data_IF_583074047000
#
_entry.id   IF_583074047000
#
_cell.length_a   1.000
_cell.length_b   1.000
_cell.length_c   1.000
_cell.angle_alpha   90.00
_cell.angle_beta   90.00
_cell.angle_gamma   90.00
#
_symmetry.space_group_name_H-M   'P 1'
#
loop_
_entity.id
_entity.type
_entity.pdbx_description
1 polymer ?
#
# COMPACT_ATOMS: atom_id res chain seq x y z
N UNK A 1 41.98 0.99 -43.40
CA UNK A 1 41.34 -0.34 -43.37
C UNK A 1 42.05 -0.76 -42.77
N UNK A 2 41.50 -1.15 -41.20
CA UNK A 2 42.18 -2.11 -40.06
C UNK A 2 42.57 -3.32 -40.25
N UNK A 3 43.47 -3.76 -40.54
CA UNK A 3 44.18 -5.28 -40.87
C UNK A 3 44.09 -5.93 -39.53
N UNK A 4 42.93 -7.20 -39.62
CA UNK A 4 42.65 -7.78 -38.36
C UNK A 4 43.64 -8.52 -38.14
N UNK A 5 44.34 -8.69 -36.80
CA UNK A 5 45.52 -9.59 -36.58
C UNK A 5 44.70 -10.55 -36.66
N UNK A 6 45.78 -11.96 -37.69
CA UNK A 6 45.31 -13.27 -37.51
C UNK A 6 45.47 -13.58 -35.84
N UNK A 7 44.61 -14.34 -35.52
CA UNK A 7 44.50 -15.05 -34.17
C UNK A 7 44.50 -16.86 -34.03
N UNK A 8 45.76 -17.18 -33.09
CA UNK A 8 45.21 -18.64 -33.50
C UNK A 8 44.68 -19.23 -31.86
N UNK A 9 43.90 -20.02 -31.64
CA UNK A 9 43.19 -20.87 -30.45
C UNK A 9 44.90 -21.10 -29.54
N UNK A 10 44.23 -21.59 -28.33
CA UNK A 10 44.91 -22.03 -27.64
C UNK A 10 46.02 -22.76 -27.19
N UNK A 11 44.32 -24.48 -28.25
CA UNK A 11 44.90 -25.25 -28.68
C UNK A 11 45.27 -25.92 -29.80
N UNK A 12 45.83 -25.22 -30.60
CA UNK A 12 46.40 -25.24 -31.98
C UNK A 12 47.72 -24.50 -31.42
N UNK A 13 47.83 -23.29 -30.64
CA UNK A 13 49.35 -22.86 -29.95
C UNK A 13 49.88 -24.15 -29.31
N UNK A 14 49.48 -24.66 -28.53
CA UNK A 14 49.81 -25.89 -27.75
C UNK A 14 50.52 -27.04 -28.33
N UNK A 15 49.49 -27.30 -29.59
CA UNK A 15 49.91 -28.96 -30.08
C UNK A 15 51.05 -28.57 -31.03
N UNK A 16 50.93 -27.41 -31.26
CA UNK A 16 52.92 -26.78 -32.24
C UNK A 16 53.67 -26.79 -31.53
N UNK A 17 53.75 -26.61 -29.82
CA UNK A 17 54.69 -25.65 -29.59
C UNK A 17 55.07 -27.60 -28.94
N UNK A 18 54.32 -28.42 -28.52
CA UNK A 18 54.66 -30.34 -27.84
C UNK A 18 55.46 -30.63 -29.59
N UNK A 19 54.75 -30.76 -30.29
CA UNK A 19 55.31 -31.02 -31.80
C UNK A 19 56.55 -30.51 -31.69
N UNK A 20 56.96 -29.15 -31.72
CA UNK A 20 58.62 -29.09 -31.84
C UNK A 20 59.29 -29.52 -30.59
N UNK A 21 58.06 -29.69 -29.88
CA UNK A 21 59.39 -30.16 -28.22
C UNK A 21 60.07 -31.79 -28.34
N UNK A 22 58.87 -32.21 -29.21
CA UNK A 22 58.99 -33.87 -29.56
C UNK A 22 60.18 -33.71 -30.14
N UNK A 23 60.76 -33.09 -30.82
CA UNK A 23 61.84 -32.86 -31.66
C UNK A 23 61.78 -33.90 -33.11
N UNK A 24 60.70 -34.35 -33.13
CA UNK A 24 60.62 -34.69 -34.75
C UNK A 24 60.66 -34.26 -36.09
N UNK A 25 60.94 -32.65 -36.05
CA UNK A 25 60.75 -31.81 -36.88
C UNK A 25 61.16 -30.90 -36.66
N UNK A 26 61.81 -30.25 -37.59
CA UNK A 26 63.19 -28.92 -37.45
C UNK A 26 62.13 -27.86 -37.15
N UNK A 27 62.34 -26.84 -36.54
CA UNK A 27 61.83 -25.62 -36.11
C UNK A 27 61.05 -24.72 -38.03
N UNK A 28 62.19 -24.50 -38.39
CA UNK A 28 61.80 -23.98 -39.81
C UNK A 28 60.74 -24.90 -40.86
N UNK A 29 61.02 -26.31 -40.66
CA UNK A 29 59.71 -27.19 -41.30
C UNK A 29 58.38 -27.48 -41.01
N UNK A 30 58.22 -27.16 -39.49
CA UNK A 30 56.74 -27.16 -38.72
C UNK A 30 56.22 -25.51 -39.20
N UNK A 31 57.35 -24.76 -38.81
CA UNK A 31 57.23 -23.34 -39.27
C UNK A 31 56.36 -23.38 -41.22
N UNK A 32 56.97 -24.18 -41.80
CA UNK A 32 56.52 -23.53 -43.13
C UNK A 32 55.20 -24.39 -43.22
N UNK A 33 54.87 -25.88 -42.70
CA UNK A 33 53.68 -26.77 -42.67
C UNK A 33 52.55 -25.98 -42.56
N UNK A 34 52.65 -25.17 -41.71
CA UNK A 34 51.17 -24.61 -40.43
C UNK A 34 51.42 -23.08 -41.06
N UNK A 35 52.29 -22.80 -42.34
CA UNK A 35 52.38 -21.18 -42.83
C UNK A 35 52.85 -20.14 -41.67
N UNK A 36 53.11 -19.95 -40.75
CA UNK A 36 53.84 -19.61 -39.44
C UNK A 36 55.46 -18.95 -39.75
N UNK A 37 55.42 -17.78 -38.98
CA UNK A 37 56.45 -17.37 -38.92
C UNK A 37 57.29 -18.23 -37.91
N UNK A 38 58.64 -18.29 -38.33
CA UNK A 38 59.53 -19.16 -36.81
C UNK A 38 59.41 -18.63 -35.96
N UNK A 39 60.03 -17.23 -36.08
CA UNK A 39 60.43 -16.16 -34.80
C UNK A 39 58.99 -15.93 -33.63
N UNK A 40 57.42 -16.60 -34.56
CA UNK A 40 56.26 -16.69 -33.53
C UNK A 40 56.57 -17.76 -32.87
N UNK A 41 56.99 -19.32 -33.52
CA UNK A 41 56.98 -20.08 -32.86
C UNK A 41 57.95 -20.07 -32.21
N UNK A 42 59.06 -19.59 -31.62
CA UNK A 42 59.95 -19.59 -31.02
C UNK A 42 59.51 -18.72 -29.93
N UNK A 43 58.20 -17.92 -30.01
CA UNK A 43 58.12 -16.68 -28.73
C UNK A 43 56.61 -17.81 -28.40
N UNK A 44 56.05 -18.59 -29.08
CA UNK A 44 55.34 -19.51 -28.40
C UNK A 44 55.85 -20.49 -27.32
N UNK A 45 57.18 -21.13 -27.93
CA UNK A 45 57.57 -22.31 -27.07
C UNK A 45 58.52 -21.31 -25.87
N UNK A 46 58.80 -20.35 -25.80
CA UNK A 46 59.23 -19.16 -24.84
C UNK A 46 57.90 -19.11 -23.53
N UNK A 47 56.90 -18.80 -24.21
CA UNK A 47 55.73 -18.11 -23.33
C UNK A 47 55.32 -19.74 -22.83
N UNK A 48 55.34 -20.76 -23.49
CA UNK A 48 54.69 -22.11 -23.35
C UNK A 48 55.75 -22.64 -21.96
N UNK A 49 56.85 -22.82 -22.28
CA UNK A 49 57.79 -22.71 -20.86
C UNK A 49 57.65 -22.29 -19.62
N UNK A 50 57.66 -20.87 -19.69
CA UNK A 50 57.12 -19.96 -19.06
C UNK A 50 56.38 -19.78 -18.30
N UNK A 51 54.92 -20.27 -18.78
CA UNK A 51 53.61 -20.36 -18.21
C UNK A 51 53.37 -21.83 -17.70
N UNK A 52 54.18 -22.44 -18.50
CA UNK A 52 54.01 -24.22 -17.68
C UNK A 52 54.31 -24.37 -16.40
N UNK A 53 55.22 -23.83 -15.70
CA UNK A 53 55.64 -24.22 -14.13
C UNK A 53 54.51 -23.47 -13.48
N UNK A 54 53.68 -22.10 -14.36
CA UNK A 54 52.74 -21.26 -13.62
C UNK A 54 51.42 -22.00 -13.91
N UNK A 55 51.25 -23.31 -14.96
CA UNK A 55 50.39 -24.06 -14.62
C UNK A 55 50.22 -24.83 -13.80
N UNK A 56 51.41 -25.63 -13.13
CA UNK A 56 51.74 -26.84 -11.93
C UNK A 56 51.44 -25.89 -10.54
N UNK A 57 51.59 -24.80 -10.90
CA UNK A 57 51.58 -24.06 -9.10
C UNK A 57 50.15 -24.08 -8.26
N UNK A 58 49.74 -24.97 -7.69
CA UNK A 58 48.56 -25.32 -7.27
C UNK A 58 48.31 -24.03 -6.64
N UNK A 59 49.26 -23.09 -6.10
CA UNK A 59 48.87 -21.60 -5.19
C UNK A 59 47.70 -21.10 -5.81
N UNK A 60 47.90 -20.77 -7.27
CA UNK A 60 47.16 -19.73 -8.21
C UNK A 60 46.01 -20.28 -7.84
N UNK A 61 45.64 -21.80 -8.07
CA UNK A 61 44.27 -22.13 -8.20
C UNK A 61 43.76 -22.10 -6.77
N UNK A 62 44.25 -22.20 -5.61
CA UNK A 62 43.53 -22.10 -4.20
C UNK A 62 43.44 -20.39 -4.04
N UNK A 63 44.46 -19.86 -4.48
CA UNK A 63 43.93 -17.97 -4.33
C UNK A 63 42.77 -18.07 -4.77
N UNK A 64 42.77 -18.22 -5.97
CA UNK A 64 41.41 -18.29 -6.76
C UNK A 64 39.97 -18.58 -6.44
N UNK A 65 39.99 -20.14 -5.62
CA UNK A 65 39.08 -20.76 -5.35
C UNK A 65 38.87 -20.03 -3.61
N UNK A 66 39.79 -19.64 -2.87
CA UNK A 66 39.56 -18.69 -1.99
C UNK A 66 38.74 -17.01 -2.03
N UNK A 67 39.49 -16.38 -2.83
CA UNK A 67 38.26 -15.15 -3.27
C UNK A 67 37.52 -15.47 -3.78
N UNK A 68 37.05 -16.33 -4.38
CA UNK A 68 35.53 -16.72 -5.01
C UNK A 68 34.73 -17.32 -3.75
N UNK A 69 35.35 -17.80 -2.82
CA UNK A 69 34.68 -18.06 -1.84
C UNK A 69 34.58 -16.77 -0.81
N UNK A 70 35.45 -15.89 -0.46
CA UNK A 70 35.11 -14.92 -0.03
C UNK A 70 33.75 -13.97 -0.38
N UNK A 71 34.25 -14.02 -1.65
CA UNK A 71 33.08 -13.20 -2.35
C UNK A 71 31.66 -14.02 -2.21
N UNK A 72 31.56 -15.09 -2.21
CA UNK A 72 30.42 -15.68 -1.85
C UNK A 72 29.93 -15.54 -0.78
N UNK A 73 30.78 -15.52 0.38
CA UNK A 73 30.26 -15.23 1.59
C UNK A 73 29.90 -13.97 1.92
N UNK A 74 30.51 -12.36 1.03
CA UNK A 74 29.68 -11.42 1.38
C UNK A 74 28.81 -11.02 0.24
N UNK A 75 28.68 -11.76 -0.86
CA UNK A 75 27.20 -12.25 -1.60
C UNK A 75 26.45 -12.83 -0.70
N UNK A 76 26.58 -13.59 0.07
CA UNK A 76 25.69 -14.08 1.18
C UNK A 76 24.91 -13.26 2.11
N UNK A 77 26.26 -12.25 2.89
CA UNK A 77 25.77 -11.42 3.97
C UNK A 77 24.88 -10.24 3.69
N UNK A 78 25.33 -9.95 2.19
CA UNK A 78 24.42 -8.93 1.41
C UNK A 78 23.03 -9.03 1.46
N UNK A 79 22.95 -10.38 0.74
CA UNK A 79 21.92 -11.30 0.49
C UNK A 79 20.51 -11.21 1.83
N UNK A 80 21.10 -11.74 3.11
CA UNK A 80 20.76 -12.22 4.42
C UNK A 80 20.17 -10.16 4.88
N UNK A 81 21.52 -9.17 4.64
CA UNK A 81 20.78 -8.08 5.13
C UNK A 81 19.72 -7.48 3.72
N UNK A 82 20.22 -7.77 3.05
CA UNK A 82 18.68 -7.31 1.60
C UNK A 82 17.38 -7.97 2.40
N UNK A 83 17.16 -9.27 2.53
CA UNK A 83 15.90 -9.68 3.06
C UNK A 83 15.87 -9.42 4.21
N UNK A 84 16.37 -9.17 5.04
CA UNK A 84 16.00 -8.60 6.54
C UNK A 84 15.43 -7.23 6.26
N UNK A 85 15.99 -6.20 5.73
CA UNK A 85 15.47 -5.08 5.58
C UNK A 85 14.17 -5.22 4.25
N UNK A 86 13.97 -5.72 3.30
CA UNK A 86 12.76 -6.07 2.83
C UNK A 86 12.02 -6.27 3.69
N UNK A 87 11.94 -7.43 4.65
CA UNK A 87 11.15 -7.81 5.35
C UNK A 87 10.46 -6.57 6.63
N UNK A 88 11.35 -5.51 7.03
CA UNK A 88 11.41 -4.87 7.73
C UNK A 88 10.45 -3.48 7.35
N UNK A 89 10.83 -3.38 5.78
CA UNK A 89 10.15 -2.67 5.02
C UNK A 89 8.71 -2.71 4.99
N UNK A 90 8.71 -4.17 4.34
CA UNK A 90 7.28 -4.34 4.43
C UNK A 90 6.20 -4.41 5.31
N UNK A 91 6.80 -4.88 6.28
CA UNK A 91 6.17 -4.79 7.58
C UNK A 91 5.85 -3.52 8.01
N UNK A 92 6.55 -2.15 8.10
CA UNK A 92 6.34 -1.05 8.80
C UNK A 92 5.08 -0.41 7.39
N UNK A 93 5.67 -0.39 6.05
CA UNK A 93 4.12 -0.05 5.04
C UNK A 93 2.88 -0.59 5.56
N UNK A 94 3.05 -2.05 5.87
CA UNK A 94 1.47 -2.51 6.12
C UNK A 94 1.31 -2.19 7.14
N UNK A 95 1.60 -1.70 8.55
CA UNK A 95 1.43 -1.20 9.46
C UNK A 95 0.85 0.51 9.16
N UNK A 96 1.75 1.82 8.54
CA UNK A 96 1.83 2.88 8.36
C UNK A 96 0.27 2.50 7.50
N UNK A 97 -0.08 2.22 6.21
CA UNK A 97 -1.44 1.64 5.96
C UNK A 97 -2.37 1.65 6.64
N UNK A 98 -2.42 0.57 7.72
CA UNK A 98 -3.48 0.39 8.75
C UNK A 98 -3.73 1.07 9.72
N UNK A 99 -2.50 1.95 10.14
CA UNK A 99 -2.67 2.62 11.04
C UNK A 99 -2.82 4.38 11.18
N UNK A 100 -2.52 4.75 9.80
CA UNK A 100 -2.27 6.25 9.38
C UNK A 100 -3.71 6.37 8.20
N UNK A 101 -4.01 7.25 8.75
CA UNK A 101 -5.08 8.00 7.07
C UNK A 101 -4.36 8.72 6.21
N UNK A 102 -5.30 8.78 4.77
CA UNK A 102 -4.79 9.47 3.67
C UNK A 102 -4.15 10.43 3.80
N UNK A 103 -5.04 11.54 4.50
CA UNK A 103 -4.39 12.49 5.04
C UNK A 103 -3.25 12.86 5.41
N UNK A 104 -2.69 11.78 6.84
CA UNK A 104 -1.37 11.82 7.44
C UNK A 104 -0.42 11.23 6.53
N UNK A 105 -0.90 10.31 5.74
CA UNK A 105 0.30 10.02 4.84
C UNK A 105 0.50 11.16 3.32
N UNK A 106 -0.11 11.66 3.26
CA UNK A 106 -0.10 12.95 2.04
C UNK A 106 0.70 14.02 2.84
N UNK A 107 0.58 14.56 4.13
CA UNK A 107 1.16 15.45 4.93
C UNK A 107 2.14 15.06 5.72
N UNK A 108 3.05 13.69 5.81
CA UNK A 108 4.50 13.29 5.72
C UNK A 108 4.79 13.46 4.47
N UNK A 109 4.51 13.43 3.47
CA UNK A 109 5.69 13.60 2.17
C UNK A 109 5.29 15.13 2.03
N UNK A 110 4.70 15.67 1.92
CA UNK A 110 4.60 17.14 1.80
C UNK A 110 5.56 17.67 2.91
N UNK A 111 5.68 17.38 4.46
CA UNK A 111 6.89 18.04 5.07
C UNK A 111 8.17 17.63 4.75
N UNK A 112 8.47 16.34 4.06
CA UNK A 112 9.61 15.39 3.61
C UNK A 112 10.31 16.14 2.53
N UNK A 113 8.98 17.04 1.59
CA UNK A 113 9.19 17.43 0.55
C UNK A 113 9.91 18.99 0.73
N UNK A 114 9.45 19.51 1.97
CA UNK A 114 9.78 20.97 2.13
C UNK A 114 11.48 20.58 3.05
N UNK A 115 11.75 19.66 3.91
CA UNK A 115 13.14 19.12 4.31
C UNK A 115 14.37 19.06 3.37
N UNK A 116 13.24 18.34 1.81
CA UNK A 116 14.12 17.78 0.77
C UNK A 116 14.85 16.63 1.14
N UNK A 117 14.99 16.35 2.21
CA UNK A 117 15.21 14.42 2.20
C UNK A 117 15.23 13.58 1.54
N UNK A 118 13.98 13.70 1.01
CA UNK A 118 13.28 12.94 -0.42
C UNK A 118 12.95 13.33 -1.35
N UNK A 119 12.75 12.72 -2.57
CA UNK A 119 11.76 13.89 -3.69
C UNK A 119 10.31 12.80 -3.24
N UNK A 120 9.49 13.59 -4.37
CA UNK A 120 7.77 13.81 -4.36
C UNK A 120 7.57 11.97 -4.62
N UNK A 121 8.19 11.70 -5.32
CA UNK A 121 7.93 10.09 -6.67
C UNK A 121 8.30 9.32 -4.93
N UNK A 122 9.41 8.96 -4.63
CA UNK A 122 9.91 8.00 -3.74
C UNK A 122 9.22 8.16 -2.60
N UNK A 123 8.99 9.18 -1.71
CA UNK A 123 8.21 9.46 -0.95
C UNK A 123 6.32 8.82 -1.10
N UNK A 124 6.12 9.31 -2.14
CA UNK A 124 4.47 8.57 -2.17
C UNK A 124 4.61 7.34 -2.52
N UNK A 125 5.45 6.64 -3.52
CA UNK A 125 5.74 5.34 -3.40
C UNK A 125 6.09 4.53 -2.22
N UNK A 126 6.76 5.08 -0.88
CA UNK A 126 7.12 4.54 0.14
C UNK A 126 5.80 4.57 1.01
N UNK A 127 5.11 5.77 0.89
CA UNK A 127 3.92 5.64 1.64
C UNK A 127 2.43 5.01 0.71
N UNK A 128 2.97 4.83 -0.40
CA UNK A 128 1.72 4.13 -0.83
C UNK A 128 0.35 4.42 -1.23
N UNK A 129 0.81 5.99 -1.82
CA UNK A 129 -0.09 6.96 -2.23
C UNK A 129 0.06 7.41 -3.53
N UNK A 130 -1.09 8.07 -3.75
CA UNK A 130 -1.10 8.55 -5.55
C UNK A 130 -0.02 9.73 -5.39
N UNK A 131 0.97 10.07 -6.73
CA UNK A 131 1.54 11.08 -6.07
C UNK A 131 0.77 12.51 -6.45
N UNK A 132 -0.26 12.04 -7.18
CA UNK A 132 -0.83 13.62 -7.64
C UNK A 132 -1.42 14.26 -6.69
N UNK A 133 -2.20 13.34 -4.87
CA UNK A 133 -2.47 13.76 -4.12
C UNK A 133 -1.56 14.69 -3.06
N UNK A 134 -0.10 14.40 -3.39
CA UNK A 134 0.82 15.30 -2.81
C UNK A 134 0.29 16.89 -3.07
N UNK A 135 0.24 17.02 -4.50
CA UNK A 135 0.19 18.54 -4.83
C UNK A 135 -1.52 18.89 -4.82
N UNK A 136 -2.67 18.17 -4.31
CA UNK A 136 -3.37 18.04 -4.20
C UNK A 136 -3.88 18.78 -2.90
N UNK A 137 -3.82 20.49 -3.24
CA UNK A 137 -4.57 21.44 -2.17
C UNK A 137 -6.01 20.93 -1.72
N UNK A 138 -6.53 20.92 -1.24
CA UNK A 138 -7.78 21.05 -0.20
C UNK A 138 -8.75 22.01 -0.97
N UNK A 139 -9.74 22.46 -1.49
CA UNK A 139 -10.35 23.56 -1.37
C UNK A 139 -10.55 23.91 -0.46
N UNK A 140 -10.77 25.10 0.37
CA UNK A 140 -10.76 25.72 1.42
C UNK A 140 -12.43 25.68 1.15
N UNK A 141 -12.79 25.42 2.47
CA UNK A 141 -14.69 25.74 2.86
C UNK A 141 -14.86 27.10 2.44
N UNK A 142 -15.85 26.95 1.32
CA UNK A 142 -16.01 28.26 1.04
C UNK A 142 -17.19 28.79 2.56
N UNK A 143 -17.03 30.39 2.33
CA UNK A 143 -17.58 31.24 2.84
C UNK A 143 -19.12 31.09 2.82
N UNK A 144 -19.40 30.67 2.01
CA UNK A 144 -21.14 30.49 1.90
C UNK A 144 -21.58 29.20 2.24
N UNK A 145 -20.74 28.32 2.16
CA UNK A 145 -20.78 26.76 2.83
C UNK A 145 -20.93 27.01 4.88
N UNK A 146 -19.73 27.81 4.74
CA UNK A 146 -19.98 28.38 6.65
C UNK A 146 -21.31 29.18 6.86
N UNK A 147 -21.69 29.92 6.13
CA UNK A 147 -22.88 30.81 6.05
C UNK A 147 -24.39 30.16 6.54
N UNK A 148 -24.43 28.86 4.80
CA UNK A 148 -25.26 27.54 5.02
C UNK A 148 -25.81 27.41 6.27
N UNK A 149 -24.38 26.37 6.81
CA UNK A 149 -24.09 25.20 8.02
C UNK A 149 -24.73 26.43 9.20
N UNK A 150 -24.33 27.94 9.45
CA UNK A 150 -24.97 28.97 10.07
C UNK A 150 -26.32 28.85 10.61
N UNK A 151 -26.97 28.62 9.26
CA UNK A 151 -28.37 28.84 8.85
C UNK A 151 -29.30 27.23 9.55
N UNK A 152 -28.65 26.72 8.89
CA UNK A 152 -29.10 25.17 9.13
C UNK A 152 -28.99 24.50 10.82
N UNK A 153 -27.87 25.45 11.57
CA UNK A 153 -27.71 25.41 13.20
C UNK A 153 -29.50 25.84 13.93
N UNK A 154 -29.40 27.36 13.53
CA UNK A 154 -29.90 28.03 13.87
C UNK A 154 -31.38 27.31 13.34
N UNK A 155 -32.06 27.28 12.30
CA UNK A 155 -33.69 26.38 12.08
C UNK A 155 -33.28 25.12 12.43
N UNK A 156 -32.71 24.54 12.87
CA UNK A 156 -32.68 23.11 13.84
C UNK A 156 -33.26 23.33 14.93
N UNK A 157 -32.51 24.24 15.47
CA UNK A 157 -32.87 24.81 16.85
C UNK A 157 -34.10 25.12 17.03
N UNK A 158 -35.10 25.99 16.02
CA UNK A 158 -36.68 26.16 16.28
C UNK A 158 -37.45 25.11 15.43
N UNK A 159 -37.17 23.82 14.90
CA UNK A 159 -37.47 23.27 13.93
C UNK A 159 -36.76 21.69 14.04
N UNK A 160 -36.92 21.03 14.89
CA UNK A 160 -35.81 19.99 14.90
C UNK A 160 -36.39 18.77 13.95
N UNK A 161 -37.70 18.78 14.05
CA UNK A 161 -38.11 17.81 12.90
C UNK A 161 -38.11 18.03 11.34
N UNK A 162 -37.34 19.29 11.03
CA UNK A 162 -36.81 19.46 9.58
C UNK A 162 -36.10 19.09 9.47
N UNK A 163 -36.23 18.16 7.50
CA UNK A 163 -35.22 17.55 7.75
C UNK A 163 -34.28 17.67 6.14
N UNK A 164 -33.33 17.26 5.55
CA UNK A 164 -32.58 17.82 4.02
C UNK A 164 -33.35 18.56 2.97
N UNK A 165 -34.80 17.86 3.04
CA UNK A 165 -35.78 18.27 1.92
C UNK A 165 -36.25 20.13 2.05
N UNK A 166 -36.91 20.24 3.77
CA UNK A 166 -37.12 21.24 3.88
C UNK A 166 -35.96 22.42 4.31
N UNK A 167 -34.79 22.01 4.38
CA UNK A 167 -33.63 22.43 4.98
C UNK A 167 -33.31 23.22 3.53
N UNK A 168 -33.08 22.40 2.76
CA UNK A 168 -32.58 22.72 1.02
C UNK A 168 -33.23 23.44 0.50
N UNK A 169 -35.02 23.73 1.02
CA UNK A 169 -36.22 24.91 0.66
C UNK A 169 -35.97 26.52 1.29
N UNK A 170 -35.46 25.90 3.12
CA UNK A 170 -35.25 27.01 3.89
C UNK A 170 -33.79 28.06 3.67
N UNK A 171 -33.09 27.56 2.68
CA UNK A 171 -31.86 27.72 2.33
C UNK A 171 -31.66 28.93 1.08
N UNK A 172 -32.75 27.92 -0.05
CA UNK A 172 -32.96 28.68 -1.18
C UNK A 172 -33.90 29.99 -0.86
N UNK A 173 -34.96 30.15 -0.06
CA UNK A 173 -35.76 31.15 0.45
C UNK A 173 -34.61 32.11 0.75
N UNK A 174 -33.70 32.13 1.79
CA UNK A 174 -32.56 32.56 1.88
C UNK A 174 -31.48 33.12 0.79
N UNK A 175 -32.00 32.94 -0.53
CA UNK A 175 -30.66 32.95 -1.40
C UNK A 175 -29.66 32.29 -1.90
N UNK A 176 -29.76 31.29 -0.88
CA UNK A 176 -28.77 30.36 -1.19
C UNK A 176 -29.25 29.04 -1.72
N UNK A 177 -28.78 28.55 -2.90
CA UNK A 177 -29.00 27.82 -4.26
C UNK A 177 -28.74 26.39 -3.86
N UNK A 178 -29.23 25.96 -2.67
CA UNK A 178 -28.66 24.56 -2.01
C UNK A 178 -29.76 24.09 -2.25
N UNK A 179 -29.38 22.84 -3.00
CA UNK A 179 -30.40 20.98 -3.57
C UNK A 179 -30.56 20.40 -2.37
N UNK A 180 -31.02 19.43 -2.03
CA UNK A 180 -31.46 18.43 -1.23
C UNK A 180 -30.26 17.82 -0.68
N UNK A 181 -29.40 17.35 -1.84
CA UNK A 181 -28.00 16.32 -1.40
C UNK A 181 -26.99 17.22 -1.03
N UNK A 182 -26.78 18.72 -1.15
CA UNK A 182 -26.07 19.01 -0.70
C UNK A 182 -26.17 19.66 0.93
N UNK A 183 -27.55 20.16 1.28
CA UNK A 183 -28.39 20.37 2.14
C UNK A 183 -28.23 18.94 3.23
N UNK A 184 -28.32 17.63 3.01
CA UNK A 184 -28.09 16.09 3.75
C UNK A 184 -26.72 16.84 3.81
N UNK A 185 -25.90 16.70 3.13
CA UNK A 185 -23.99 16.87 3.15
C UNK A 185 -23.61 16.92 5.08
N UNK A 186 -24.39 19.11 4.23
CA UNK A 186 -24.41 20.08 5.29
C UNK A 186 -24.53 19.26 6.74
N UNK A 187 -25.84 18.61 6.80
CA UNK A 187 -26.36 18.37 8.28
C UNK A 187 -25.83 16.80 8.45
N UNK A 188 -25.31 15.94 7.87
CA UNK A 188 -24.71 14.77 8.01
C UNK A 188 -22.82 15.07 8.87
N UNK A 189 -22.56 16.22 7.86
CA UNK A 189 -21.18 17.12 8.44
C UNK A 189 -21.29 17.66 10.05
N UNK A 190 -22.31 18.18 10.11
CA UNK A 190 -22.95 18.77 11.08
C UNK A 190 -23.16 17.59 12.75
N UNK A 191 -23.61 16.52 12.24
CA UNK A 191 -24.16 15.47 13.02
C UNK A 191 -25.71 15.93 13.65
N UNK A 192 -26.01 17.12 12.00
CA UNK A 192 -27.52 16.93 12.69
C UNK A 192 -28.67 16.05 11.97
N UNK A 193 -29.35 15.39 12.89
CA UNK A 193 -30.83 14.49 12.78
C UNK A 193 -31.87 14.95 12.70
N UNK A 194 -33.12 15.13 11.45
CA UNK A 194 -34.01 14.98 12.10
C UNK A 194 -34.99 14.54 13.34
N UNK A 195 -34.89 15.60 14.47
CA UNK A 195 -35.56 14.81 15.24
C UNK A 195 -37.28 14.67 15.15
N UNK A 196 -38.22 13.74 15.04
CA UNK A 196 -39.45 13.33 14.52
C UNK A 196 -40.33 13.05 16.64
N UNK A 197 -41.67 14.02 16.93
CA UNK A 197 -42.01 13.82 17.86
C UNK A 197 -42.73 12.25 17.86
N UNK A 198 -42.03 11.66 18.79
CA UNK A 198 -42.81 9.66 19.33
C UNK A 198 -43.88 9.96 19.38
N UNK A 199 -44.67 9.27 19.15
CA UNK A 199 -46.19 8.86 19.84
C UNK A 199 -46.39 9.28 21.19
N UNK A 200 -47.31 9.97 21.96
CA UNK A 200 -47.40 9.95 23.16
C UNK A 200 -48.25 9.06 23.66
N UNK A 201 -47.99 8.09 24.00
CA UNK A 201 -48.64 6.71 24.44
C UNK A 201 -49.61 7.26 25.83
N UNK A 202 -48.99 8.62 26.54
CA UNK A 202 -48.86 8.74 27.81
C UNK A 202 -50.28 9.82 27.47
N UNK A 203 -50.98 10.36 26.77
CA UNK A 203 -51.72 11.26 26.76
C UNK A 203 -53.12 10.78 26.78
N UNK A 204 -53.80 10.30 28.07
CA UNK A 204 -54.97 9.96 28.12
C UNK A 204 -56.37 10.42 27.25
N UNK A 205 -56.76 9.53 26.70
CA UNK A 205 -58.02 9.43 25.82
C UNK A 205 -59.04 10.63 26.66
N UNK A 206 -59.45 11.20 26.47
CA UNK A 206 -60.41 12.53 27.26
C UNK A 206 -61.59 11.73 27.68
N UNK A 207 -61.73 11.13 26.60
CA UNK A 207 -63.33 10.28 26.82
C UNK A 207 -63.73 8.95 27.15
N UNK A 208 -62.12 8.47 27.67
CA UNK A 208 -62.26 7.09 28.34
C UNK A 208 -62.24 7.53 30.13
N UNK A 209 -63.35 6.82 30.56
CA UNK A 209 -63.79 6.76 31.88
C UNK A 209 -62.38 6.16 32.93
N UNK A 210 -61.93 7.18 34.16
CA UNK A 210 -60.77 6.37 34.85
C UNK A 210 -61.62 5.40 35.60
N UNK A 211 -61.24 4.26 35.46
CA UNK A 211 -60.95 2.99 36.42
C UNK A 211 -59.96 2.78 37.59
N UNK A 212 -60.74 2.93 38.74
CA UNK A 212 -59.95 2.82 39.24
C UNK A 212 -58.99 1.00 39.50
N UNK A 213 -57.81 1.84 39.49
CA UNK A 213 -56.84 0.52 39.78
C UNK A 213 -57.18 -0.52 41.14
N UNK A 214 -58.06 -1.18 41.26
CA UNK A 214 -58.40 -1.77 42.63
C UNK A 214 -57.55 -2.36 43.52
N UNK A 215 -56.17 -2.95 42.38
CA UNK A 215 -54.97 -3.91 43.14
C UNK A 215 -54.02 -3.04 43.40
N UNK A 216 -54.14 -1.52 43.43
CA UNK A 216 -52.95 -0.55 44.01
C UNK A 216 -52.07 -0.78 45.19
N UNK A 217 -53.12 -1.09 46.03
CA UNK A 217 -52.51 -1.75 47.95
C UNK A 217 -53.09 -3.06 48.18
N UNK A 218 -53.34 -3.81 47.26
CA UNK A 218 -53.97 -5.18 47.51
C UNK A 218 -53.10 -6.13 48.04
N UNK A 219 -52.66 -6.79 49.02
CA UNK A 219 -51.77 -7.72 49.37
C UNK A 219 -52.28 -9.07 48.82
N UNK A 220 -51.34 -9.97 48.10
CA UNK A 220 -51.79 -10.72 47.75
C UNK A 220 -50.63 -12.22 48.61
N UNK A 221 -51.17 -12.95 49.08
CA UNK A 221 -50.56 -13.62 49.97
C UNK A 221 -51.09 -15.20 49.66
N UNK A 222 -51.46 -15.72 48.51
CA UNK A 222 -52.34 -16.50 48.43
C UNK A 222 -52.00 -16.63 47.13
N UNK A 223 -52.10 -18.08 45.66
CA UNK A 223 -52.48 -17.88 44.25
C UNK A 223 -54.15 -18.12 44.51
N UNK A 224 -54.49 -17.40 43.47
CA UNK A 224 -55.87 -17.51 42.63
C UNK A 224 -56.14 -16.29 43.31
N UNK A 225 -55.44 -14.81 43.56
CA UNK A 225 -56.16 -13.41 43.96
C UNK A 225 -56.18 -12.31 43.10
N UNK A 226 -55.05 -12.18 42.27
CA UNK A 226 -54.56 -11.74 41.22
C UNK A 226 -54.87 -12.60 39.92
N UNK A 227 -55.34 -11.56 39.08
CA UNK A 227 -54.98 -12.76 37.76
C UNK A 227 -54.48 -11.10 36.30
N UNK A 228 -53.26 -11.22 36.18
CA UNK A 228 -52.60 -10.41 35.09
C UNK A 228 -52.70 -11.33 33.82
N UNK A 229 -53.47 -10.43 32.43
CA UNK A 229 -53.66 -10.95 31.13
C UNK A 229 -53.09 -9.83 30.34
N UNK A 230 -52.12 -10.03 29.15
CA UNK A 230 -51.53 -9.37 28.67
C UNK A 230 -52.04 -9.61 26.98
N UNK A 231 -52.83 -8.92 26.10
CA UNK A 231 -53.20 -8.72 24.82
C UNK A 231 -52.36 -8.64 23.89
N UNK A 232 -51.77 -9.32 23.03
CA UNK A 232 -50.04 -9.00 21.99
C UNK A 232 -50.82 -9.47 20.74
N UNK A 233 -51.45 -8.39 20.27
CA UNK A 233 -51.84 -8.59 18.86
C UNK A 233 -50.76 -9.12 17.40
N UNK A 234 -51.48 -10.38 17.53
CA UNK A 234 -50.66 -11.04 16.49
C UNK A 234 -51.21 -10.33 15.08
N UNK A 235 -49.93 -9.84 14.30
CA UNK A 235 -50.91 -9.50 12.67
C UNK A 235 -50.72 -10.43 11.79
N UNK A 236 -52.15 -10.77 11.26
CA UNK A 236 -52.31 -11.96 10.18
C UNK A 236 -52.21 -11.43 9.03
N UNK A 237 -51.27 -12.22 7.84
CA UNK A 237 -51.03 -11.44 6.38
C UNK A 237 -52.27 -11.35 5.63
N UNK A 238 -53.21 -11.74 5.86
CA UNK A 238 -54.32 -11.90 4.92
C UNK A 238 -55.83 -11.80 5.79
N UNK A 239 -56.21 -10.44 7.05
CA UNK A 239 -57.21 -10.69 7.69
C UNK A 239 -57.85 -9.38 6.74
N UNK A 240 -58.87 -9.32 5.77
CA UNK A 240 -59.60 -8.09 5.12
C UNK A 240 -60.20 -7.63 6.12
N UNK A 241 -60.21 -5.98 6.54
CA UNK A 241 -60.99 -5.69 7.32
C UNK A 241 -62.46 -4.81 6.18
N UNK A 242 -63.90 -5.56 6.47
CA UNK A 242 -64.85 -4.88 5.98
C UNK A 242 -65.39 -3.49 6.59
#
# INVERSE_FOLDING_TARGET
MSRTRRSFSAKFKSELVIELLKGEKDLNTIAAENNIQPNLLRNWKKEFLDKASVVFDDTRENNLKEKLALERKEKAEYAKKVGQLTMQVDWLKKNLKKHLDLTTRVNLVRNLLKTKELPAKTGATLLGINRTSVYYNGTPVSQEELDCKAIIDRLHTDNPAWGARQMSSQLKMRGHEVGRRKARRYMTEMGIDPIYPKMNLSKRMQQAKVCPYLLRNAVIDRPNQAWSIDITYIPIKRAAVL
#
